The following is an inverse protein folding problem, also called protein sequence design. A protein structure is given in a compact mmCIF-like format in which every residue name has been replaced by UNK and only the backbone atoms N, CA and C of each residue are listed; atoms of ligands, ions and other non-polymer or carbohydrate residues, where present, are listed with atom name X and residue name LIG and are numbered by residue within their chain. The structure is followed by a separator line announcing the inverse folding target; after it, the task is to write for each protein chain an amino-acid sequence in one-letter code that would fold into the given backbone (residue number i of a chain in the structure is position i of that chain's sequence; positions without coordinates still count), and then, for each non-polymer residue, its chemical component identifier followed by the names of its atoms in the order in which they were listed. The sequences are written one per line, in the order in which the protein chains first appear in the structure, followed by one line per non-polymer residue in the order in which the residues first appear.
data_IF_930486748080
#
_entry.id   IF_930486748080
#
_cell.length_a   1.000
_cell.length_b   1.000
_cell.length_c   1.000
_cell.angle_alpha   90.00
_cell.angle_beta   90.00
_cell.angle_gamma   90.00
#
_symmetry.space_group_name_H-M   'P 1'
#
loop_
_entity.id
_entity.type
_entity.pdbx_description
1 polymer ?
#
# COMPACT_ATOMS: atom_id res chain seq x y z
N UNK A 1 4.28 -4.46 -18.27
CA UNK A 1 5.44 -4.94 -18.72
C UNK A 1 6.25 -5.39 -16.92
N UNK A 2 5.98 -6.86 -17.27
CA UNK A 2 6.11 -7.37 -16.16
C UNK A 2 7.52 -6.87 -15.29
N UNK A 3 9.00 -7.32 -16.04
CA UNK A 3 10.06 -6.72 -16.12
C UNK A 3 10.07 -5.54 -15.21
N UNK A 4 9.74 -4.58 -16.34
CA UNK A 4 9.71 -2.96 -15.46
C UNK A 4 9.43 -2.53 -14.16
N UNK A 5 8.12 -3.24 -13.90
CA UNK A 5 7.45 -3.59 -12.83
C UNK A 5 8.50 -4.09 -11.43
N UNK A 6 9.06 -4.80 -11.77
CA UNK A 6 10.37 -5.70 -10.54
C UNK A 6 11.68 -5.21 -10.18
N UNK A 7 12.09 -4.52 -11.56
CA UNK A 7 12.91 -3.33 -11.20
C UNK A 7 12.37 -2.26 -10.04
N UNK A 8 10.90 -1.76 -10.48
CA UNK A 8 10.69 -0.60 -9.73
C UNK A 8 10.68 -1.01 -8.18
N UNK A 9 10.11 -2.10 -7.54
CA UNK A 9 9.89 -2.54 -6.33
C UNK A 9 10.75 -2.94 -5.96
N UNK A 10 12.29 -3.74 -6.40
CA UNK A 10 13.71 -4.18 -6.17
C UNK A 10 14.27 -2.05 -5.37
N UNK A 11 13.94 -1.49 -6.57
CA UNK A 11 14.61 -0.31 -6.17
C UNK A 11 13.74 0.32 -4.39
N UNK A 12 12.35 0.46 -4.56
CA UNK A 12 12.02 0.37 -2.96
C UNK A 12 12.14 -0.23 -2.27
N UNK A 13 11.98 -1.41 -2.29
CA UNK A 13 12.74 -2.60 -1.48
C UNK A 13 14.37 -1.87 -0.92
N UNK A 14 15.19 -1.42 -1.91
CA UNK A 14 16.38 -1.26 -1.57
C UNK A 14 16.44 0.27 -1.15
N UNK A 15 15.86 1.14 -1.15
CA UNK A 15 15.44 2.90 -0.74
C UNK A 15 14.85 2.34 1.02
N UNK A 16 13.79 1.75 0.90
CA UNK A 16 13.44 1.23 2.30
C UNK A 16 14.58 0.76 3.09
N UNK A 17 15.13 0.00 2.80
CA UNK A 17 16.17 -0.46 3.92
C UNK A 17 17.21 0.39 4.12
N UNK A 18 17.89 1.31 3.12
CA UNK A 18 18.08 2.51 3.79
C UNK A 18 17.94 3.52 4.23
N UNK A 19 16.46 3.03 5.26
CA UNK A 19 15.86 3.77 6.02
C UNK A 19 15.42 5.19 5.28
N UNK A 20 14.78 5.05 4.38
CA UNK A 20 14.09 5.88 3.06
C UNK A 20 12.56 5.82 3.27
N UNK A 21 11.90 6.91 3.72
CA UNK A 21 10.41 6.62 3.21
C UNK A 21 10.09 6.66 2.03
N UNK A 22 9.27 5.91 1.11
CA UNK A 22 8.34 5.81 0.56
C UNK A 22 7.07 6.24 0.37
N UNK A 23 6.29 6.98 -0.15
CA UNK A 23 4.63 7.12 -0.41
C UNK A 23 4.49 6.20 -1.78
N UNK A 24 3.65 5.17 -1.86
CA UNK A 24 3.59 4.34 -3.02
C UNK A 24 2.10 4.39 -3.22
N UNK A 25 1.80 4.60 -4.68
CA UNK A 25 -0.08 4.73 -4.67
C UNK A 25 -0.38 3.59 -6.01
N UNK A 26 -1.04 2.83 -5.49
CA UNK A 26 -1.03 1.31 -6.66
C UNK A 26 -2.70 1.37 -6.25
N UNK A 27 -3.23 0.84 -7.50
CA UNK A 27 -4.91 0.43 -7.65
C UNK A 27 -4.56 -1.20 -7.74
N UNK A 28 -3.43 -2.00 -7.57
CA UNK A 28 -3.77 -3.16 -7.31
C UNK A 28 -3.49 -3.85 -6.19
N UNK A 29 -3.98 -4.32 -5.34
CA UNK A 29 -4.17 -4.62 -3.69
C UNK A 29 -3.34 -5.89 -3.85
N UNK A 30 -3.03 -7.03 -4.68
CA UNK A 30 -1.56 -7.26 -4.05
C UNK A 30 -0.25 -7.35 -3.88
N UNK A 31 -0.21 -5.55 -4.94
CA UNK A 31 0.91 -4.80 -5.27
C UNK A 31 1.28 -4.07 -3.65
N UNK A 32 0.16 -3.46 -2.81
CA UNK A 32 -0.26 -2.77 -1.82
C UNK A 32 0.05 -3.70 -0.45
N UNK A 33 -0.11 -5.00 -0.37
CA UNK A 33 -0.14 -5.79 0.68
C UNK A 33 1.35 -6.73 0.58
N UNK A 34 1.93 -6.31 -0.59
CA UNK A 34 3.19 -6.92 -0.69
C UNK A 34 4.26 -6.00 -0.38
N UNK A 35 3.81 -4.86 -0.80
CA UNK A 35 5.18 -3.85 -0.52
C UNK A 35 5.23 -2.74 0.61
N UNK A 36 4.34 -2.65 1.07
CA UNK A 36 3.92 -1.83 2.21
C UNK A 36 3.93 -1.92 3.28
N UNK A 37 4.51 -0.98 4.10
CA UNK A 37 4.63 -1.54 5.79
C UNK A 37 3.78 -1.31 6.50
N UNK A 38 2.49 0.00 5.95
CA UNK A 38 1.69 0.48 6.34
C UNK A 38 0.50 1.07 5.24
N UNK A 39 -0.61 0.61 4.84
CA UNK A 39 -1.32 0.90 4.22
C UNK A 39 -2.20 2.22 4.72
N UNK A 40 -2.53 3.05 3.92
CA UNK A 40 -3.63 4.31 4.61
C UNK A 40 -4.87 3.91 3.51
N UNK A 41 -5.61 4.40 4.54
CA UNK A 41 -7.03 4.03 3.38
C UNK A 41 -7.99 5.46 3.69
N UNK A 42 -8.22 5.50 2.55
CA UNK A 42 -9.34 7.15 2.02
C UNK A 42 -10.51 6.18 2.03
N UNK A 43 -11.50 7.21 2.33
CA UNK A 43 -13.04 6.98 1.42
C UNK A 43 -13.78 8.49 1.65
N UNK A 44 -14.10 8.95 0.49
CA UNK A 44 -14.74 9.85 0.53
C UNK A 44 -14.11 11.64 0.76
N UNK A 45 -12.93 11.24 0.58
CA UNK A 45 -12.13 12.31 0.71
C UNK A 45 -11.67 12.47 2.30
N UNK A 46 -11.82 11.69 2.94
CA UNK A 46 -11.31 11.55 4.94
C UNK A 46 -10.71 10.32 4.56
N UNK A 47 -9.68 10.48 5.88
CA UNK A 47 -8.24 9.44 6.43
C UNK A 47 -9.66 8.70 6.97
N UNK A 48 -9.90 7.06 6.37
CA UNK A 48 -10.61 5.91 7.19
C UNK A 48 -9.36 5.26 8.28
N UNK A 49 -7.95 5.32 7.84
CA UNK A 49 -7.45 4.68 9.02
C UNK A 49 -6.06 4.48 8.41
N UNK A 50 -5.19 3.56 9.01
CA UNK A 50 -3.93 3.17 8.46
C UNK A 50 -3.89 1.65 9.21
N UNK A 51 -3.75 0.78 8.22
CA UNK A 51 -3.46 -0.54 7.95
C UNK A 51 -2.13 -1.10 8.22
N UNK A 52 -1.16 -2.11 9.47
CA UNK A 52 -0.05 -2.41 9.03
C UNK A 52 0.18 -3.37 8.04
N UNK A 53 1.08 -3.55 7.28
CA UNK A 53 1.18 -4.33 5.92
C UNK A 53 1.02 -6.12 6.37
N UNK A 54 0.93 -6.26 7.39
CA UNK A 54 1.13 -7.77 8.30
C UNK A 54 -0.12 -8.16 8.26
N UNK A 55 -1.15 -7.20 8.88
CA UNK A 55 -2.37 -7.37 9.20
C UNK A 55 -3.17 -6.86 8.01
N UNK A 56 -3.10 -6.58 6.67
CA UNK A 56 -3.64 -5.97 5.64
C UNK A 56 -4.10 -7.27 5.13
N UNK A 57 -5.52 -7.24 4.79
CA UNK A 57 -6.19 -7.94 3.93
C UNK A 57 -7.32 -6.97 3.15
N UNK A 58 -7.53 -7.84 2.18
CA UNK A 58 -8.09 -7.41 1.26
C UNK A 58 -9.79 -6.65 1.55
N UNK A 59 -10.62 -7.74 2.32
CA UNK A 59 -11.57 -7.32 3.18
C UNK A 59 -11.51 -6.05 4.02
N UNK A 60 -10.23 -5.98 4.96
CA UNK A 60 -9.85 -5.09 5.86
C UNK A 60 -9.95 -3.38 4.91
N UNK A 61 -9.21 -3.16 4.25
CA UNK A 61 -8.75 -2.25 3.39
C UNK A 61 -10.31 -1.80 2.51
N UNK A 62 -10.68 -2.85 1.96
CA UNK A 62 -12.03 -2.53 1.30
C UNK A 62 -13.23 -2.14 2.03
N UNK A 63 -13.37 -2.27 3.67
CA UNK A 63 -14.30 -2.08 5.07
C UNK A 63 -14.05 -0.52 5.18
N UNK A 64 -12.53 -0.34 4.96
CA UNK A 64 -11.72 1.08 5.32
C UNK A 64 -12.28 2.04 4.30
N UNK A 65 -11.95 2.07 2.97
CA UNK A 65 -12.44 2.58 1.75
C UNK A 65 -13.74 2.36 1.51
N UNK A 66 -14.74 1.91 2.36
CA UNK A 66 -16.50 2.25 2.16
C UNK A 66 -17.01 2.94 3.24
N UNK A 67 -15.99 3.26 4.35
CA UNK A 67 -16.39 3.62 5.54
C UNK A 67 -17.29 4.84 5.47
N UNK A 68 -17.49 5.61 4.74
CA UNK A 68 -18.02 6.97 4.80
C UNK A 68 -18.54 7.18 3.23
N UNK A 69 -18.79 6.12 2.67
CA UNK A 69 -20.17 5.92 1.56
C UNK A 69 -21.47 5.79 1.96
#
# INVERSE_FOLDING_TARGET
DVGAKYEIYTIMSDLAKQGKSIIFISSEMPELMGMSDRIMVMSAGHLSGFVPGREATEEKIMRMATQYL
#
